data_IF_200178921950
#
_entry.id   IF_200178921950
#
_cell.length_a   1.000
_cell.length_b   1.000
_cell.length_c   1.000
_cell.angle_alpha   90.00
_cell.angle_beta   90.00
_cell.angle_gamma   90.00
#
_symmetry.space_group_name_H-M   'P 1'
#
loop_
_entity.id
_entity.type
_entity.pdbx_description
1 polymer ?
#
# COMPACT_ATOMS: atom_id res chain seq x y z
N UNK A 1 27.99 -1.32 18.24
CA UNK A 1 26.94 -0.26 18.65
C UNK A 1 25.79 -0.57 18.75
N UNK A 2 24.92 -0.95 19.66
CA UNK A 2 23.69 -1.57 20.15
C UNK A 2 22.82 -0.10 19.94
N UNK A 3 21.79 -0.11 18.74
CA UNK A 3 20.88 0.80 17.99
C UNK A 3 20.33 1.50 20.20
N UNK A 4 20.53 2.55 20.03
CA UNK A 4 19.65 3.40 21.55
C UNK A 4 18.21 3.00 21.13
N UNK A 5 17.39 1.95 21.69
CA UNK A 5 16.01 1.94 21.25
C UNK A 5 15.31 3.22 22.00
N UNK A 6 14.68 4.15 21.77
CA UNK A 6 14.01 5.06 22.04
C UNK A 6 13.49 4.81 23.60
N UNK A 7 13.38 5.50 24.54
CA UNK A 7 13.53 5.32 25.68
C UNK A 7 11.90 4.23 25.85
N UNK A 8 10.74 5.40 25.06
CA UNK A 8 9.71 4.97 25.53
C UNK A 8 8.79 3.74 24.55
N UNK A 9 9.42 3.42 23.51
CA UNK A 9 9.38 2.58 22.34
C UNK A 9 7.99 1.68 22.60
N UNK A 10 8.68 0.99 23.73
CA UNK A 10 7.47 -0.03 24.35
C UNK A 10 6.19 0.68 24.17
N UNK A 11 5.90 1.67 25.44
CA UNK A 11 4.77 2.23 25.45
C UNK A 11 4.04 2.97 24.29
N UNK A 12 5.00 3.35 23.32
CA UNK A 12 4.11 3.23 22.35
C UNK A 12 3.22 2.81 21.34
N UNK A 13 3.96 1.22 21.28
CA UNK A 13 3.94 -0.27 20.31
C UNK A 13 2.57 0.11 21.47
N UNK A 14 2.36 -0.08 22.92
CA UNK A 14 1.61 -0.61 23.29
C UNK A 14 0.05 0.37 22.67
N UNK A 15 0.14 1.51 23.00
CA UNK A 15 -1.19 2.45 22.59
C UNK A 15 -1.50 2.36 21.33
N UNK A 16 -0.84 1.97 19.98
CA UNK A 16 -0.87 2.04 18.66
C UNK A 16 -1.76 0.59 18.37
N UNK A 17 -0.79 -0.76 20.08
CA UNK A 17 -1.60 -1.89 19.76
C UNK A 17 -2.98 -2.00 20.02
N UNK A 18 -3.14 -1.22 21.54
CA UNK A 18 -4.54 -0.66 21.79
C UNK A 18 -5.26 -0.17 21.18
N UNK A 19 -4.86 0.70 20.09
CA UNK A 19 -6.03 1.55 18.87
C UNK A 19 -6.19 0.24 18.32
N UNK A 20 -5.59 -0.22 17.40
CA UNK A 20 -5.57 -0.84 16.28
C UNK A 20 -6.41 -2.37 16.88
N UNK A 21 -6.31 -2.77 18.26
CA UNK A 21 -6.84 -3.50 18.80
C UNK A 21 -8.35 -3.59 18.40
N UNK A 22 -8.90 -2.17 19.42
CA UNK A 22 -10.38 -1.49 18.99
C UNK A 22 -10.65 -1.43 17.42
N UNK A 23 -9.85 -1.19 16.75
CA UNK A 23 -10.53 -1.13 15.29
C UNK A 23 -10.58 -2.74 14.83
N UNK A 24 -10.05 -3.39 15.15
CA UNK A 24 -10.13 -4.81 14.84
C UNK A 24 -11.69 -5.24 15.64
N UNK A 25 -11.66 -5.31 16.92
CA UNK A 25 -12.14 -6.20 17.25
C UNK A 25 -13.93 -5.70 18.15
N UNK A 26 -13.87 -4.05 18.09
CA UNK A 26 -14.86 -2.94 18.19
C UNK A 26 -15.27 -2.01 17.79
N UNK A 27 -14.77 -2.01 16.33
CA UNK A 27 -15.09 -0.71 15.61
C UNK A 27 -16.41 -0.22 15.64
N UNK A 28 -16.60 0.86 15.72
CA UNK A 28 -17.43 2.08 15.82
C UNK A 28 -17.95 2.86 14.44
N UNK A 29 -19.26 3.16 13.70
CA UNK A 29 -18.96 4.16 12.60
C UNK A 29 -18.08 5.25 12.59
N UNK A 30 -17.74 6.15 13.84
CA UNK A 30 -16.88 7.17 13.75
C UNK A 30 -15.59 6.58 13.75
N UNK A 31 -15.27 5.88 13.75
CA UNK A 31 -13.92 4.79 13.70
C UNK A 31 -13.64 4.55 11.94
N UNK A 32 -14.62 4.66 11.18
CA UNK A 32 -14.55 4.78 9.54
C UNK A 32 -14.19 6.30 9.12
N UNK A 33 -13.07 6.33 9.25
CA UNK A 33 -12.62 8.05 9.00
C UNK A 33 -11.28 7.84 8.05
N UNK A 34 -10.72 8.49 7.46
CA UNK A 34 -9.65 9.17 6.93
C UNK A 34 -7.82 8.52 8.01
N UNK A 35 -7.88 9.01 9.24
CA UNK A 35 -7.76 8.78 9.92
C UNK A 35 -7.25 7.69 10.66
N UNK A 36 -8.17 6.52 10.70
CA UNK A 36 -7.87 5.13 11.38
C UNK A 36 -7.39 4.38 9.54
N UNK A 37 -7.69 4.82 8.11
CA UNK A 37 -6.90 4.58 7.30
C UNK A 37 -5.43 4.51 7.36
N UNK A 38 -4.70 5.49 7.28
CA UNK A 38 -3.59 6.36 7.96
C UNK A 38 -3.09 5.40 8.88
N UNK A 39 -3.49 5.22 10.18
CA UNK A 39 -2.83 4.73 11.48
C UNK A 39 -2.85 3.20 10.29
N UNK A 40 -4.07 2.44 9.97
CA UNK A 40 -3.90 1.18 9.26
C UNK A 40 -2.86 0.85 8.46
N UNK A 41 -2.70 1.55 7.52
CA UNK A 41 -1.59 1.82 6.77
C UNK A 41 -0.60 2.40 7.36
N UNK A 42 0.37 2.80 8.39
CA UNK A 42 1.07 2.74 8.85
C UNK A 42 1.68 1.76 10.07
N UNK A 43 0.74 1.24 10.56
CA UNK A 43 1.10 -0.33 11.61
C UNK A 43 1.24 -1.38 9.89
N UNK A 44 0.54 -0.90 8.83
CA UNK A 44 0.91 -2.38 8.30
C UNK A 44 2.33 -2.29 7.20
N UNK A 45 2.87 -1.06 6.78
CA UNK A 45 4.11 -0.67 6.76
C UNK A 45 5.39 -0.97 7.80
N UNK A 46 4.86 -0.49 9.20
CA UNK A 46 5.70 -0.92 10.17
C UNK A 46 5.39 -1.02 11.33
N UNK A 47 5.33 -2.67 11.24
CA UNK A 47 4.94 -3.61 12.43
C UNK A 47 5.94 -3.47 13.57
N UNK A 48 5.32 -3.09 14.52
CA UNK A 48 6.66 -2.59 15.89
C UNK A 48 7.32 -3.54 16.32
N UNK A 49 8.96 -3.90 16.22
CA UNK A 49 9.31 -5.01 17.00
C UNK A 49 9.29 -5.22 17.93
N UNK A 50 8.97 -6.25 18.85
CA UNK A 50 8.48 -7.09 20.41
C UNK A 50 10.41 -7.21 20.52
N UNK A 51 10.20 -6.43 22.31
CA UNK A 51 10.93 -6.43 23.26
C UNK A 51 11.74 -8.33 23.31
N UNK A 52 12.99 -8.99 22.68
CA UNK A 52 12.96 -10.23 23.36
C UNK A 52 12.52 -10.88 24.34
N UNK A 53 12.39 -10.71 25.40
CA UNK A 53 11.65 -10.83 26.63
C UNK A 53 9.95 -11.38 26.34
N UNK A 54 9.43 -10.70 25.28
CA UNK A 54 7.83 -10.80 25.63
C UNK A 54 7.50 -12.33 24.83
N UNK A 55 8.63 -13.28 23.88
CA UNK A 55 7.48 -14.36 23.26
C UNK A 55 7.51 -15.26 24.32
N UNK A 56 5.67 -15.13 24.06
CA UNK A 56 4.47 -16.03 24.33
C UNK A 56 5.00 -17.25 23.46
N UNK A 57 5.67 -18.44 23.91
CA UNK A 57 6.35 -19.58 23.28
C UNK A 57 7.01 -19.68 22.30
N UNK A 58 8.38 -19.43 22.54
CA UNK A 58 9.06 -20.26 21.43
C UNK A 58 10.44 -21.21 21.95
N UNK A 59 9.77 -22.08 20.92
CA UNK A 59 10.12 -23.69 20.86
C UNK A 59 11.59 -24.24 20.46
N UNK A 60 12.11 -22.71 19.80
CA UNK A 60 13.77 -22.70 19.18
C UNK A 60 14.36 -22.02 19.98
N UNK A 61 16.05 -22.86 20.44
CA UNK A 61 16.80 -22.51 20.78
C UNK A 61 17.36 -21.18 20.30
N UNK A 62 17.14 -20.68 19.12
CA UNK A 62 17.77 -19.72 18.18
C UNK A 62 17.63 -18.48 18.72
N UNK A 63 16.44 -17.66 20.09
CA UNK A 63 16.05 -16.70 20.26
C UNK A 63 16.65 -16.21 21.57
N UNK A 64 17.62 -17.24 22.15
CA UNK A 64 18.30 -16.46 23.41
C UNK A 64 19.04 -15.43 23.30
N UNK A 65 19.35 -15.20 22.44
CA UNK A 65 20.49 -13.87 21.95
C UNK A 65 19.71 -12.46 22.30
N UNK A 66 18.54 -12.16 23.34
CA UNK A 66 17.95 -10.70 23.32
C UNK A 66 17.48 -9.94 21.92
N UNK A 67 17.93 -10.33 21.02
CA UNK A 67 17.75 -9.38 19.59
C UNK A 67 16.24 -9.39 19.39
N UNK A 68 15.70 -8.32 19.07
CA UNK A 68 14.42 -7.28 19.09
C UNK A 68 13.88 -8.31 17.24
N UNK A 69 12.67 -8.96 17.85
CA UNK A 69 11.92 -9.85 16.52
C UNK A 69 11.02 -8.74 15.99
N UNK A 70 11.09 -8.79 14.84
CA UNK A 70 10.24 -8.22 13.71
C UNK A 70 8.57 -8.79 14.14
N UNK A 71 7.48 -7.81 14.24
CA UNK A 71 6.38 -8.97 14.20
C UNK A 71 5.99 -8.28 12.88
N UNK A 72 6.79 -7.73 11.79
CA UNK A 72 6.23 -8.12 10.74
C UNK A 72 6.13 -9.50 9.94
N UNK A 73 4.84 -10.10 9.09
CA UNK A 73 4.65 -10.60 8.19
C UNK A 73 3.98 -10.54 7.24
N UNK A 74 3.55 -11.03 6.19
CA UNK A 74 2.71 -10.73 5.29
C UNK A 74 1.75 -11.25 5.16
N UNK A 75 1.08 -11.99 5.71
CA UNK A 75 -0.49 -12.50 6.48
C UNK A 75 -0.85 -11.18 6.82
N UNK A 76 -0.38 -11.13 8.50
CA UNK A 76 -0.71 -10.08 9.10
C UNK A 76 -0.46 -8.73 8.38
N UNK A 77 0.05 -8.61 7.11
CA UNK A 77 0.12 -6.84 7.27
C UNK A 77 -1.59 -6.66 5.82
N UNK A 78 -1.18 -8.07 5.28
CA UNK A 78 -2.47 -8.24 4.34
C UNK A 78 -4.05 -8.02 5.13
N UNK A 79 -3.75 -8.92 5.73
CA UNK A 79 -5.31 -8.33 6.61
C UNK A 79 -5.42 -7.17 7.43
N UNK A 80 -4.00 -6.53 7.87
CA UNK A 80 -4.46 -4.19 7.74
C UNK A 80 -5.02 -4.10 6.86
N UNK A 81 -4.26 -4.42 5.89
CA UNK A 81 -4.46 -3.65 4.62
C UNK A 81 -5.88 -3.86 4.11
N UNK A 82 -6.63 -5.18 4.07
CA UNK A 82 -7.31 -5.58 3.92
C UNK A 82 -8.65 -4.92 4.75
N UNK A 83 -8.57 -4.40 5.85
CA UNK A 83 -9.21 -3.52 6.82
C UNK A 83 -9.13 -2.28 6.33
N UNK A 84 -8.08 -1.53 5.92
CA UNK A 84 -7.88 -0.29 5.41
C UNK A 84 -8.29 -0.06 4.46
N UNK A 85 -8.18 -0.88 3.63
CA UNK A 85 -8.73 -1.08 2.21
C UNK A 85 -10.82 -0.99 2.47
N UNK A 86 -10.90 -1.68 3.34
CA UNK A 86 -12.42 -1.78 3.50
C UNK A 86 -12.93 -0.23 4.20
N UNK A 87 -12.15 0.33 4.63
CA UNK A 87 -12.93 1.52 5.74
C UNK A 87 -12.73 2.35 4.23
N UNK A 88 -11.98 2.54 3.13
CA UNK A 88 -11.55 3.55 1.93
C UNK A 88 -12.70 3.26 1.28
N UNK A 89 -12.94 2.22 1.21
CA UNK A 89 -14.34 1.58 0.17
C UNK A 89 -15.63 2.16 0.87
N UNK A 90 -15.51 1.90 1.92
CA UNK A 90 -16.86 2.24 2.94
C UNK A 90 -17.40 3.95 2.87
N UNK A 91 -16.01 4.52 3.07
CA UNK A 91 -15.86 6.35 2.08
C UNK A 91 -16.48 6.31 1.28
N UNK A 92 -15.86 5.90 0.01
CA UNK A 92 -16.19 5.67 -1.23
C UNK A 92 -14.74 6.48 -1.81
N UNK A 93 -13.60 6.70 -0.79
CA UNK A 93 -12.01 6.66 -1.50
C UNK A 93 -11.81 6.67 -2.62
N UNK A 94 -12.28 5.48 -3.27
CA UNK A 94 -12.11 4.86 -4.34
C UNK A 94 -11.65 5.93 -5.43
N UNK A 95 -13.44 6.30 -5.60
CA UNK A 95 -14.05 7.18 -6.47
C UNK A 95 -13.89 8.52 -6.10
N UNK A 96 -13.97 8.83 -4.88
CA UNK A 96 -14.05 10.26 -4.16
C UNK A 96 -12.04 11.16 -4.84
N UNK A 97 -11.10 9.83 -4.84
CA UNK A 97 -9.77 10.30 -4.80
C UNK A 97 -9.30 10.71 -6.24
N UNK A 98 -10.22 9.68 -6.97
CA UNK A 98 -10.00 9.98 -8.55
C UNK A 98 -10.71 10.45 -9.42
N UNK A 99 -11.51 10.94 -8.83
CA UNK A 99 -13.01 11.99 -9.61
C UNK A 99 -12.48 13.41 -9.89
N UNK A 100 -11.57 14.21 -9.38
CA UNK A 100 -11.14 15.32 -9.69
C UNK A 100 -10.52 15.15 -10.94
N UNK A 101 -9.46 13.85 -10.91
CA UNK A 101 -8.60 14.17 -12.18
C UNK A 101 -9.10 13.69 -13.22
N UNK A 102 -9.97 13.37 -13.50
CA UNK A 102 -11.35 13.42 -14.67
C UNK A 102 -11.48 14.63 -15.48
N UNK A 103 -11.50 15.45 -14.86
CA UNK A 103 -11.98 17.07 -15.20
C UNK A 103 -11.00 17.52 -15.46
N UNK A 104 -10.68 19.52 -15.30
CA UNK A 104 -10.15 20.08 -16.09
C UNK A 104 -8.80 20.26 -14.77
N UNK A 105 -7.78 20.37 -15.37
CA UNK A 105 -6.69 19.89 -14.47
C UNK A 105 -6.43 21.33 -13.44
N UNK A 106 -7.38 22.86 -13.44
CA UNK A 106 -7.46 23.37 -13.11
C UNK A 106 -7.72 23.58 -11.90
N UNK A 107 -9.20 22.49 -11.84
CA UNK A 107 -10.11 22.35 -10.85
C UNK A 107 -9.84 21.74 -9.53
N UNK A 108 -8.49 20.71 -9.82
CA UNK A 108 -7.51 20.03 -8.92
C UNK A 108 -7.16 20.89 -7.57
N UNK A 109 -7.49 20.31 -6.40
CA UNK A 109 -7.05 21.08 -5.26
C UNK A 109 -5.85 20.31 -4.60
N UNK A 110 -5.20 20.97 -3.72
CA UNK A 110 -4.28 20.19 -2.77
C UNK A 110 -5.23 18.77 -2.06
N UNK A 111 -6.01 19.15 -1.83
CA UNK A 111 -6.97 18.51 -0.13
C UNK A 111 -7.15 16.92 -1.70
N UNK A 112 -7.31 17.33 -2.78
CA UNK A 112 -7.56 15.80 -3.45
C UNK A 112 -6.42 15.19 -3.79
N UNK A 113 -5.41 15.82 -4.26
CA UNK A 113 -4.05 15.18 -4.12
C UNK A 113 -3.85 14.46 -2.88
N UNK A 114 -4.13 15.15 -2.11
CA UNK A 114 -3.98 14.59 -0.55
C UNK A 114 -4.42 13.36 -0.41
N UNK A 115 -5.92 13.07 -0.79
CA UNK A 115 -6.28 12.06 -0.66
C UNK A 115 -6.73 11.57 -2.01
N UNK A 116 -5.55 11.55 -2.98
CA UNK A 116 -5.41 10.38 -4.20
C UNK A 116 -3.70 9.84 -3.51
N UNK A 117 -2.88 10.29 -2.80
CA UNK A 117 -1.73 10.10 -2.01
C UNK A 117 -2.66 8.58 -1.00
N UNK A 118 -2.98 9.11 -0.52
CA UNK A 118 -3.72 7.83 0.81
C UNK A 118 -4.34 6.92 0.04
N UNK A 119 -5.04 6.77 -0.76
CA UNK A 119 -5.45 5.81 -2.30
C UNK A 119 -4.56 5.26 -2.83
N UNK A 120 -3.61 5.87 -3.07
CA UNK A 120 -2.64 5.24 -4.07
C UNK A 120 -1.24 4.66 -3.53
N UNK A 121 -0.93 5.13 -2.39
CA UNK A 121 -0.40 4.55 -1.22
C UNK A 121 -0.81 3.19 -0.97
N UNK A 122 -2.35 2.89 -0.25
CA UNK A 122 -3.36 1.64 -0.01
C UNK A 122 -2.65 0.74 -1.16
N UNK A 123 -3.33 0.93 -2.47
CA UNK A 123 -2.96 0.60 -3.49
C UNK A 123 -1.92 -0.31 -3.92
N UNK A 124 -0.36 0.66 -3.51
CA UNK A 124 0.90 -0.05 -3.70
C UNK A 124 0.99 -1.07 -2.46
N UNK A 125 0.75 -0.77 -1.58
CA UNK A 125 0.69 -1.73 -0.17
C UNK A 125 -0.04 -3.29 -1.22
N UNK A 126 -0.87 -3.22 -1.12
CA UNK A 126 -2.09 -4.31 -1.05
C UNK A 126 -1.22 -4.86 -2.78
N UNK A 127 -0.56 -4.37 -3.63
CA UNK A 127 0.24 -4.91 -4.78
C UNK A 127 1.46 -5.26 -4.68
N UNK A 128 1.85 -4.38 -3.55
CA UNK A 128 3.21 -5.04 -3.24
C UNK A 128 3.00 -6.59 -2.64
N UNK A 129 2.19 -7.18 -1.32
CA UNK A 129 2.50 -8.10 -1.10
C UNK A 129 1.60 -8.94 -2.47
N UNK A 130 0.86 -8.56 -3.04
CA UNK A 130 0.52 -9.52 -4.69
C UNK A 130 1.43 -9.68 -5.00
N UNK A 131 2.59 -8.97 -5.82
CA UNK A 131 3.72 -9.40 -6.13
C UNK A 131 4.77 -9.90 -5.42
N UNK A 132 5.14 -9.60 -4.44
CA UNK A 132 6.27 -10.15 -3.48
C UNK A 132 5.63 -11.80 -2.91
N UNK A 133 4.49 -11.59 -2.23
CA UNK A 133 4.00 -12.52 -0.92
C UNK A 133 3.00 -13.31 -2.20
N UNK A 134 2.51 -13.50 -2.74
CA UNK A 134 1.39 -13.88 -4.36
C UNK A 134 0.60 -13.65 -3.60
N UNK A 135 0.18 -12.87 -2.63
CA UNK A 135 -1.20 -12.59 -2.02
C UNK A 135 -2.28 -11.95 -2.83
N UNK A 136 -3.30 -12.75 -2.79
CA UNK A 136 -4.63 -11.64 -4.13
C UNK A 136 -4.53 -10.62 -3.55
N UNK A 137 -4.68 -9.39 -4.78
CA UNK A 137 -5.16 -8.29 -4.37
C UNK A 137 -6.31 -7.90 -4.44
N UNK A 138 -6.56 -6.90 -3.86
CA UNK A 138 -8.26 -6.47 -3.21
C UNK A 138 -8.83 -5.71 -4.38
N UNK A 139 -8.31 -4.59 -4.98
CA UNK A 139 -8.94 -3.58 -6.15
C UNK A 139 -8.08 -3.50 -7.08
N UNK A 140 -9.17 -3.57 -8.38
CA UNK A 140 -8.73 -3.05 -9.32
C UNK A 140 -7.81 -1.87 -9.80
N UNK A 141 -6.65 -1.74 -10.19
CA UNK A 141 -6.07 -1.04 -10.48
C UNK A 141 -6.12 0.41 -11.52
N UNK A 142 -6.84 -0.58 -12.20
CA UNK A 142 -6.90 0.29 -13.76
C UNK A 142 -7.73 1.72 -13.27
N UNK A 143 -8.72 2.06 -12.96
CA UNK A 143 -9.22 3.57 -12.48
C UNK A 143 -8.07 4.36 -11.81
N UNK A 144 -7.43 3.95 -11.53
CA UNK A 144 -5.94 4.69 -10.52
C UNK A 144 -5.23 5.13 -11.56
N UNK A 145 -4.51 4.30 -12.70
CA UNK A 145 -3.69 4.36 -13.52
C UNK A 145 -4.26 5.09 -14.36
N UNK A 146 -5.61 5.24 -15.18
CA UNK A 146 -6.01 6.33 -15.92
C UNK A 146 -5.58 8.31 -15.60
N UNK A 147 -5.88 8.03 -14.41
CA UNK A 147 -5.21 9.24 -14.16
C UNK A 147 -3.70 9.61 -13.01
N UNK A 148 -3.14 9.02 -13.14
CA UNK A 148 -1.76 8.93 -12.51
C UNK A 148 -0.98 9.57 -13.20
N UNK A 149 -0.89 10.34 -15.03
CA UNK A 149 -0.30 10.85 -15.44
C UNK A 149 -0.56 12.84 -14.85
N UNK A 150 -1.94 12.93 -14.91
CA UNK A 150 -2.59 13.71 -14.39
C UNK A 150 -2.38 14.36 -13.22
N UNK A 151 -2.48 13.83 -11.92
CA UNK A 151 -1.90 13.29 -10.70
C UNK A 151 -0.48 14.12 -10.44
N UNK A 152 1.11 13.15 -11.49
CA UNK A 152 1.56 13.77 -12.11
C UNK A 152 2.19 15.18 -12.11
N UNK A 153 1.46 15.19 -13.24
CA UNK A 153 1.31 16.61 -13.94
C UNK A 153 0.71 17.97 -13.11
N UNK A 154 -0.21 17.75 -11.75
CA UNK A 154 -0.64 18.67 -11.07
C UNK A 154 0.23 19.67 -10.12
N UNK A 155 -0.51 20.78 -10.28
CA UNK A 155 0.95 21.76 -9.15
C UNK A 155 0.10 21.79 -8.18
N UNK A 156 -0.14 20.29 -7.57
CA UNK A 156 0.12 20.69 -6.09
C UNK A 156 0.84 18.78 -5.99
N UNK A 157 1.33 18.16 -6.85
CA UNK A 157 1.94 17.19 -6.81
C UNK A 157 3.93 17.57 -6.73
N UNK A 158 3.71 18.04 -5.57
CA UNK A 158 5.08 18.84 -5.32
C UNK A 158 6.40 17.60 -5.08
N UNK A 159 5.51 16.57 -4.18
CA UNK A 159 6.52 15.67 -3.28
C UNK A 159 7.44 14.64 -4.37
N UNK A 160 8.44 14.93 -3.95
CA UNK A 160 9.07 13.53 -5.45
C UNK A 160 8.95 12.03 -5.27
N UNK A 161 8.05 12.14 -4.47
CA UNK A 161 7.54 10.45 -4.12
C UNK A 161 6.00 10.71 -4.94
N UNK A 162 5.40 12.01 -5.53
CA UNK A 162 4.15 12.12 -6.16
C UNK A 162 4.33 11.38 -7.56
N UNK A 163 5.59 11.77 -8.61
CA UNK A 163 5.65 10.89 -9.49
C UNK A 163 6.33 9.83 -9.53
N UNK A 164 7.41 9.46 -8.23
CA UNK A 164 7.37 7.88 -8.43
C UNK A 164 5.78 7.57 -8.14
N UNK A 165 4.78 7.36 -7.08
CA UNK A 165 3.76 6.50 -6.92
C UNK A 165 3.13 6.27 -8.30
N UNK A 166 3.06 7.85 -8.54
CA UNK A 166 2.08 7.47 -10.49
C UNK A 166 2.34 6.59 -11.31
N UNK A 167 3.83 6.47 -11.57
CA UNK A 167 4.34 5.75 -12.43
C UNK A 167 4.51 3.94 -11.60
N UNK A 168 4.16 3.84 -10.51
CA UNK A 168 4.05 2.47 -9.65
C UNK A 168 2.27 2.03 -10.39
N UNK A 169 1.99 3.18 -9.97
CA UNK A 169 0.21 2.69 -10.20
C UNK A 169 0.41 2.18 -11.43
N UNK A 170 0.18 3.07 -12.46
CA UNK A 170 0.48 2.58 -13.65
C UNK A 170 1.28 0.97 -14.07
N UNK A 171 2.49 0.90 -13.60
CA UNK A 171 3.24 -0.52 -13.88
C UNK A 171 2.36 -1.62 -12.96
N UNK A 172 1.83 -1.39 -12.03
CA UNK A 172 1.17 -2.47 -11.36
C UNK A 172 -0.20 -2.35 -12.06
N UNK A 173 -1.13 -1.65 -12.66
CA UNK A 173 -2.41 -2.21 -13.84
C UNK A 173 -1.74 -2.83 -14.93
N UNK A 174 -0.23 -2.44 -15.74
CA UNK A 174 0.38 -3.32 -16.45
C UNK A 174 0.19 -4.63 -16.15
N UNK A 175 0.52 -4.95 -15.05
CA UNK A 175 1.10 -6.29 -14.44
C UNK A 175 -0.72 -7.09 -13.91
N UNK A 176 -1.43 -6.29 -13.34
CA UNK A 176 -2.29 -6.99 -12.93
C UNK A 176 -3.27 -7.18 -14.39
N UNK A 177 -3.29 -6.83 -15.16
CA UNK A 177 -4.00 -6.51 -16.62
C UNK A 177 -3.30 -7.81 -17.41
N UNK A 178 -1.78 -7.94 -17.29
CA UNK A 178 -1.41 -9.35 -17.45
C UNK A 178 -1.78 -10.66 -16.78
N UNK A 179 -2.33 -10.45 -15.34
CA UNK A 179 -2.32 -12.11 -14.50
C UNK A 179 -3.63 -12.35 -15.02
N UNK A 180 -4.67 -11.24 -15.18
CA UNK A 180 -6.26 -11.08 -15.66
C UNK A 180 -6.46 -11.94 -16.44
N UNK A 181 -5.13 -11.52 -17.71
CA UNK A 181 -5.40 -12.17 -19.02
C UNK A 181 -5.03 -13.99 -19.12
N UNK A 182 -4.44 -14.32 -17.93
CA UNK A 182 -4.22 -15.48 -17.66
C UNK A 182 -5.71 -16.21 -17.29
N UNK A 183 -5.47 -17.76 -16.80
CA UNK A 183 -6.33 -18.37 -16.30
C UNK A 183 -5.74 -18.21 -14.49
N UNK A 184 -4.44 -18.46 -14.41
CA UNK A 184 -3.95 -17.54 -13.16
C UNK A 184 -3.77 -17.01 -12.93
N UNK A 185 -4.57 -16.24 -11.56
CA UNK A 185 -4.52 -14.95 -11.24
C UNK A 185 -3.68 -14.65 -9.72
N UNK A 186 -2.68 -15.99 -9.97
CA UNK A 186 -1.39 -15.91 -8.93
C UNK A 186 -0.18 -15.05 -9.85
N UNK A 187 -0.27 -15.22 -11.05
CA UNK A 187 0.82 -14.88 -12.05
C UNK A 187 1.72 -15.65 -11.86
N UNK A 188 1.66 -17.12 -11.46
CA UNK A 188 2.60 -17.87 -11.84
C UNK A 188 2.98 -18.52 -13.36
N UNK A 189 1.35 -18.47 -13.96
CA UNK A 189 1.30 -18.81 -15.59
C UNK A 189 0.81 -17.78 -16.25
N UNK A 190 2.50 -17.36 -16.86
CA UNK A 190 1.54 -16.30 -17.98
C UNK A 190 2.10 -16.82 -19.11
N UNK A 191 1.55 -16.97 -19.96
CA UNK A 191 0.87 -17.18 -21.25
C UNK A 191 2.06 -16.28 -22.13
N UNK A 192 3.09 -16.98 -23.38
CA UNK A 192 4.00 -16.34 -23.90
C UNK A 192 3.13 -15.31 -24.65
N UNK A 193 2.03 -15.32 -25.20
CA UNK A 193 0.98 -13.96 -25.90
C UNK A 193 0.64 -12.57 -24.60
N UNK A 194 0.52 -13.30 -23.38
CA UNK A 194 0.68 -12.06 -22.62
C UNK A 194 2.00 -11.19 -22.23
N UNK A 195 3.22 -12.18 -21.75
CA UNK A 195 4.18 -11.95 -21.92
C UNK A 195 4.97 -10.96 -22.91
N UNK A 196 4.96 -10.87 -23.82
CA UNK A 196 4.88 -10.18 -25.32
C UNK A 196 3.96 -8.85 -25.56
N UNK A 197 2.46 -8.89 -24.78
CA UNK A 197 1.53 -7.56 -24.58
C UNK A 197 2.29 -7.12 -23.46
N UNK A 198 2.48 -7.49 -22.37
CA UNK A 198 3.09 -7.18 -21.35
C UNK A 198 4.75 -6.63 -21.59
N UNK A 199 5.42 -6.96 -22.15
CA UNK A 199 7.19 -6.50 -22.35
C UNK A 199 6.51 -4.67 -23.57
N UNK A 200 5.60 -5.07 -24.26
CA UNK A 200 5.29 -3.79 -24.84
C UNK A 200 4.77 -2.59 -24.75
N UNK A 201 3.96 -2.94 -23.32
CA UNK A 201 3.60 -2.02 -22.44
C UNK A 201 4.72 -1.60 -21.67
N UNK A 202 5.55 -2.34 -20.87
CA UNK A 202 6.49 -1.97 -19.91
C UNK A 202 7.39 -0.97 -21.07
N UNK A 203 7.84 -1.40 -22.25
CA UNK A 203 8.47 0.22 -22.91
C UNK A 203 7.96 0.82 -23.30
N UNK A 204 6.59 1.06 -23.55
CA UNK A 204 6.02 2.16 -23.18
C UNK A 204 5.63 3.17 -21.82
N UNK A 205 5.47 2.20 -20.76
CA UNK A 205 5.77 2.79 -19.54
C UNK A 205 6.75 3.49 -19.52
N UNK A 206 8.28 3.15 -19.82
CA UNK A 206 9.81 3.21 -19.76
C UNK A 206 9.62 4.49 -20.04
N UNK A 207 9.16 4.80 -21.88
CA UNK A 207 9.64 6.00 -22.81
C UNK A 207 8.89 7.02 -21.74
N UNK A 208 7.62 6.89 -20.98
CA UNK A 208 6.97 8.06 -20.66
C UNK A 208 7.21 8.52 -18.86
N UNK A 209 8.04 7.28 -18.13
CA UNK A 209 8.21 7.87 -16.71
C UNK A 209 9.78 7.89 -16.95
N UNK A 210 10.52 7.20 -17.53
CA UNK A 210 11.85 7.36 -17.17
C UNK A 210 12.75 8.87 -17.08
N UNK A 211 12.35 9.47 -18.00
CA UNK A 211 13.24 10.62 -18.08
C UNK A 211 11.99 11.81 -16.65
N UNK A 212 10.67 11.37 -16.47
CA UNK A 212 10.56 11.94 -15.43
C UNK A 212 11.26 11.55 -13.88
N UNK A 213 11.40 10.28 -13.69
CA UNK A 213 12.02 9.47 -12.14
C UNK A 213 13.12 9.75 -11.81
N UNK A 214 14.08 10.36 -12.96
CA UNK A 214 15.39 10.34 -12.92
C UNK A 214 15.86 11.87 -12.43
#
# INVERSE_FOLDING_TARGET
MVPSTYPRFSELTALLDQIVSKLLLRPTPSDVSLDSILVLLLYAQWMPCNSGNESYQSTTRAEATGAPNSRYNEVSAWAILGLALRYALLLGLDRAAIAPFHGPIDSITENDVSRLRVWYNLLNCDFNLMLISGLPASVDPAPSAQVAERFASSIYSKHPGDIRVSGLVELVSIVHRAMQSCVDMSGHQLSPSCLRKLNIDLEKWEQTWYMRLR
#
